data_IF_997525770544
#
_entry.id   IF_997525770544
#
_cell.length_a   1.000
_cell.length_b   1.000
_cell.length_c   1.000
_cell.angle_alpha   90.00
_cell.angle_beta   90.00
_cell.angle_gamma   90.00
#
_symmetry.space_group_name_H-M   'P 1'
#
loop_
_entity.id
_entity.type
_entity.pdbx_description
1 polymer ?
#
# COMPACT_ATOMS: atom_id res chain seq x y z
N UNK A 1 -30.53 -21.43 10.74
CA UNK A 1 -28.99 -20.62 10.15
C UNK A 1 -29.32 -19.61 10.90
N UNK A 2 -28.54 -18.94 12.10
CA UNK A 2 -28.54 -17.82 12.66
C UNK A 2 -27.82 -16.50 11.77
N UNK A 3 -28.54 -15.96 10.71
CA UNK A 3 -27.71 -14.77 10.18
C UNK A 3 -27.31 -13.97 11.38
N UNK A 4 -25.80 -13.89 11.30
CA UNK A 4 -25.35 -12.74 12.39
C UNK A 4 -25.45 -11.40 11.13
N UNK A 5 -25.85 -10.74 11.43
CA UNK A 5 -26.27 -8.99 10.59
C UNK A 5 -24.80 -8.37 11.52
N UNK A 6 -24.19 -8.60 11.06
CA UNK A 6 -22.47 -7.67 11.10
C UNK A 6 -22.74 -6.48 10.75
N UNK A 7 -22.91 -5.26 12.06
CA UNK A 7 -23.03 -3.74 12.00
C UNK A 7 -21.98 -3.54 11.39
N UNK A 8 -22.47 -2.88 10.33
CA UNK A 8 -21.15 -1.93 9.06
C UNK A 8 -20.98 -0.92 10.02
N UNK A 9 -19.48 -0.30 10.38
CA UNK A 9 -19.28 0.97 10.91
C UNK A 9 -18.26 1.39 9.80
N UNK A 10 -18.38 3.37 9.96
CA UNK A 10 -17.56 3.99 9.11
C UNK A 10 -16.16 3.41 9.09
N UNK A 11 -15.55 3.23 8.34
CA UNK A 11 -14.42 3.14 8.29
C UNK A 11 -13.31 3.20 7.02
N UNK A 12 -11.77 3.62 7.52
CA UNK A 12 -10.89 3.73 6.17
C UNK A 12 -10.01 2.92 6.57
N UNK A 13 -9.66 2.29 5.76
CA UNK A 13 -8.25 1.35 6.14
C UNK A 13 -7.89 1.81 4.80
N UNK A 14 -6.29 1.34 4.76
CA UNK A 14 -4.98 0.94 3.82
C UNK A 14 -4.91 -0.08 3.35
N UNK A 15 -4.93 -0.88 2.29
CA UNK A 15 -4.66 -2.15 2.61
C UNK A 15 -3.39 -2.22 0.86
N UNK A 16 -2.46 -3.03 0.85
CA UNK A 16 -1.40 -3.80 0.21
C UNK A 16 -2.12 -4.82 -1.11
N UNK A 17 -2.64 -4.37 -1.86
CA UNK A 17 -3.27 -5.35 -3.03
C UNK A 17 -1.87 -5.93 -3.64
N UNK A 18 -1.34 -6.95 -3.90
CA UNK A 18 -0.26 -8.04 -4.63
C UNK A 18 -1.18 -8.64 -5.63
N UNK A 19 -0.84 -8.32 -7.03
CA UNK A 19 -1.45 -9.45 -8.06
C UNK A 19 -0.55 -10.02 -8.71
N UNK A 20 -0.13 -11.51 -8.46
CA UNK A 20 1.07 -12.09 -8.99
C UNK A 20 0.48 -12.82 -10.66
N UNK A 21 1.52 -12.58 -11.97
CA UNK A 21 1.32 -12.74 -12.92
C UNK A 21 0.25 -14.40 -12.78
N UNK A 22 0.61 -15.53 -12.11
CA UNK A 22 -0.14 -16.81 -11.56
C UNK A 22 -1.21 -16.46 -11.54
N UNK A 23 -1.94 -15.98 -10.43
CA UNK A 23 -3.32 -15.17 -10.17
C UNK A 23 -3.64 -15.54 -11.35
N UNK A 24 -2.48 -14.54 -12.47
CA UNK A 24 -4.15 -14.26 -13.30
C UNK A 24 -3.65 -14.73 -15.11
N UNK A 25 -2.80 -16.43 -14.41
CA UNK A 25 -2.54 -16.67 -15.46
C UNK A 25 -4.00 -17.96 -15.87
N UNK A 26 -4.65 -17.91 -14.62
CA UNK A 26 -5.93 -19.14 -14.66
C UNK A 26 -7.12 -18.86 -15.99
N UNK A 27 -7.40 -18.02 -16.65
CA UNK A 27 -7.61 -18.06 -17.84
C UNK A 27 -7.15 -17.15 -19.07
N UNK A 28 -6.71 -17.32 -20.06
CA UNK A 28 -6.35 -17.29 -21.53
C UNK A 28 -7.03 -16.30 -22.06
N UNK A 29 -6.82 -15.36 -22.04
CA UNK A 29 -7.05 -13.88 -23.02
C UNK A 29 -6.45 -12.79 -22.39
N UNK A 30 -5.42 -11.92 -23.44
CA UNK A 30 -5.17 -10.67 -23.33
C UNK A 30 -5.57 -9.56 -22.99
N UNK A 31 -7.14 -9.36 -23.24
CA UNK A 31 -7.81 -8.42 -23.21
C UNK A 31 -8.53 -7.72 -22.33
N UNK A 32 -8.15 -8.42 -20.97
CA UNK A 32 -8.71 -7.72 -19.92
C UNK A 32 -8.27 -7.61 -18.51
N UNK A 33 -6.53 -7.83 -18.61
CA UNK A 33 -6.03 -7.67 -17.10
C UNK A 33 -6.15 -6.47 -16.45
N UNK A 34 -6.53 -5.49 -16.84
CA UNK A 34 -6.79 -4.30 -16.15
C UNK A 34 -8.69 -4.35 -15.56
N UNK A 35 -9.38 -4.84 -16.31
CA UNK A 35 -10.73 -5.13 -16.20
C UNK A 35 -11.03 -6.43 -15.37
N UNK A 36 -10.30 -7.79 -15.30
CA UNK A 36 -9.86 -8.79 -13.95
C UNK A 36 -9.22 -7.72 -12.65
N UNK A 37 -8.46 -7.38 -12.84
CA UNK A 37 -7.87 -6.47 -11.60
C UNK A 37 -9.00 -6.02 -11.16
N UNK A 38 -9.95 -5.05 -11.46
CA UNK A 38 -11.26 -4.51 -11.13
C UNK A 38 -11.91 -5.12 -10.61
N UNK A 39 -12.32 -6.06 -10.77
CA UNK A 39 -13.43 -7.33 -10.52
C UNK A 39 -12.72 -7.95 -9.00
N UNK A 40 -11.10 -7.95 -9.07
CA UNK A 40 -10.71 -8.48 -7.96
C UNK A 40 -10.79 -7.52 -6.63
N UNK A 41 -10.41 -6.36 -7.57
CA UNK A 41 -10.23 -5.50 -6.24
C UNK A 41 -12.30 -5.15 -5.87
N UNK A 42 -12.75 -5.29 -6.25
CA UNK A 42 -13.91 -5.24 -5.96
C UNK A 42 -14.72 -6.33 -4.87
N UNK A 43 -14.27 -7.60 -5.10
CA UNK A 43 -14.49 -8.70 -4.70
C UNK A 43 -13.73 -9.03 -3.24
N UNK A 44 -12.26 -8.32 -3.21
CA UNK A 44 -11.68 -7.64 -2.43
C UNK A 44 -12.25 -7.05 -1.11
N UNK A 45 -12.53 -6.05 -2.03
CA UNK A 45 -13.57 -4.43 -0.62
C UNK A 45 -14.82 -5.44 -0.88
N UNK A 46 -15.74 -6.27 -1.29
CA UNK A 46 -16.93 -6.20 -0.72
C UNK A 46 -16.43 -7.39 0.56
N UNK A 47 -15.93 -8.73 0.13
CA UNK A 47 -15.37 -9.57 1.18
C UNK A 47 -14.72 -9.03 3.02
N UNK A 48 -13.83 -8.10 2.45
CA UNK A 48 -13.19 -7.20 3.76
C UNK A 48 -14.08 -6.16 4.02
N UNK A 49 -14.47 -5.58 3.37
CA UNK A 49 -15.52 -4.14 4.13
C UNK A 49 -17.66 -4.68 4.14
N UNK A 50 -18.01 -5.87 3.96
CA UNK A 50 -19.18 -6.37 4.29
C UNK A 50 -19.87 -5.11 3.04
N UNK A 51 -19.46 -4.45 2.59
CA UNK A 51 -20.67 -3.92 0.95
C UNK A 51 -21.02 -4.40 0.52
N UNK A 52 -22.19 -4.22 -0.17
CA UNK A 52 -22.76 -5.10 -1.36
C UNK A 52 -22.19 -4.00 -2.37
N UNK A 53 -22.54 -3.13 -2.50
CA UNK A 53 -21.94 -1.08 -3.30
C UNK A 53 -20.61 -1.28 -3.44
N UNK A 54 -19.69 -1.53 -4.27
CA UNK A 54 -18.14 -0.83 -4.52
C UNK A 54 -18.06 -0.05 -5.70
N UNK A 55 -17.31 0.75 -5.27
CA UNK A 55 -17.10 1.83 -5.95
C UNK A 55 -15.94 2.16 -6.24
N UNK A 56 -15.23 2.09 -7.24
CA UNK A 56 -13.75 2.46 -7.60
C UNK A 56 -13.53 3.77 -8.33
N UNK A 57 -12.83 4.34 -7.73
CA UNK A 57 -12.27 6.07 -7.82
C UNK A 57 -11.88 5.87 -9.56
N UNK A 58 -12.19 7.26 -9.92
CA UNK A 58 -11.85 7.03 -11.43
C UNK A 58 -10.17 6.82 -12.01
N UNK A 59 -9.61 8.12 -10.65
CA UNK A 59 -8.35 7.75 -10.86
C UNK A 59 -7.64 6.47 -10.63
N UNK A 60 -7.73 5.72 -9.98
CA UNK A 60 -7.51 4.24 -9.50
C UNK A 60 -7.99 3.53 -11.02
N UNK A 61 -9.16 3.99 -11.28
CA UNK A 61 -9.71 3.09 -12.50
C UNK A 61 -8.24 3.49 -13.93
N UNK A 62 -8.14 4.68 -14.01
CA UNK A 62 -6.76 5.01 -15.11
C UNK A 62 -5.32 4.02 -14.37
N UNK A 63 -5.11 4.02 -13.19
CA UNK A 63 -3.65 3.64 -12.74
C UNK A 63 -4.21 2.11 -13.48
N UNK A 64 -5.11 1.38 -12.75
CA UNK A 64 -5.35 0.11 -13.05
C UNK A 64 -5.00 -0.28 -14.65
N UNK A 65 -5.21 0.17 -15.45
CA UNK A 65 -4.92 0.44 -16.84
C UNK A 65 -3.41 0.64 -17.28
N UNK A 66 -2.94 1.45 -16.78
CA UNK A 66 -1.67 1.52 -16.85
C UNK A 66 -0.90 0.63 -16.55
N UNK A 67 -0.68 0.53 -15.02
CA UNK A 67 -0.11 -0.73 -14.69
C UNK A 67 -0.01 -1.82 -15.21
N UNK A 68 -1.57 -2.11 -15.43
CA UNK A 68 -1.93 -3.66 -15.74
C UNK A 68 -1.95 -3.85 -17.20
N UNK A 69 -1.53 -3.38 -17.84
CA UNK A 69 -0.84 -3.95 -19.15
C UNK A 69 0.60 -4.85 -18.90
N UNK A 70 1.24 -5.06 -17.98
CA UNK A 70 2.72 -5.95 -17.30
C UNK A 70 2.71 -6.69 -16.52
N UNK A 71 1.46 -7.78 -16.65
CA UNK A 71 1.14 -8.35 -15.99
C UNK A 71 1.80 -8.79 -14.42
N UNK A 72 1.89 -8.07 -13.48
CA UNK A 72 2.00 -7.74 -11.90
C UNK A 72 1.76 -6.85 -11.72
N UNK A 73 1.25 -6.74 -10.64
CA UNK A 73 0.76 -5.17 -10.33
C UNK A 73 0.40 -5.27 -8.25
N UNK A 74 1.55 -4.75 -8.23
CA UNK A 74 1.32 -4.11 -6.50
C UNK A 74 1.17 -3.00 -6.06
N UNK A 75 0.03 -2.83 -5.47
CA UNK A 75 -0.24 -0.95 -5.21
C UNK A 75 -0.92 -1.34 -3.88
N UNK A 76 -0.84 -0.20 -3.37
CA UNK A 76 -1.99 0.64 -2.49
C UNK A 76 -2.70 1.16 -2.77
N UNK A 77 -4.26 0.51 -1.68
CA UNK A 77 -5.35 1.12 -1.93
C UNK A 77 -5.88 1.34 -0.57
N UNK A 78 -6.79 2.78 -1.22
CA UNK A 78 -7.68 2.67 0.53
C UNK A 78 -8.70 2.26 0.48
N UNK A 79 -9.38 1.75 0.98
CA UNK A 79 -11.17 1.44 0.92
C UNK A 79 -11.79 2.38 2.17
N UNK A 80 -12.47 3.10 2.01
CA UNK A 80 -13.57 3.72 2.87
C UNK A 80 -14.98 3.33 2.76
N UNK A 81 -15.39 2.74 3.56
CA UNK A 81 -16.93 2.76 4.09
C UNK A 81 -17.70 4.44 4.33
N UNK A 82 -18.30 4.46 3.49
CA UNK A 82 -19.41 5.73 3.43
C UNK A 82 -20.81 5.69 3.46
N UNK A 83 -21.62 6.56 3.98
CA UNK A 83 -22.75 6.62 4.07
C UNK A 83 -23.27 7.23 2.93
N UNK A 84 -24.47 6.77 2.37
CA UNK A 84 -24.91 7.22 0.72
C UNK A 84 -26.32 8.57 1.14
N UNK A 85 -26.28 9.37 1.38
CA UNK A 85 -27.17 10.09 1.83
C UNK A 85 -28.28 10.55 0.70
N UNK A 86 -28.01 10.02 -0.63
CA UNK A 86 -29.26 10.07 -1.76
C UNK A 86 -30.57 9.14 -1.46
N UNK A 87 -30.35 7.95 -0.46
CA UNK A 87 -30.87 6.99 -0.97
C UNK A 87 -32.14 6.56 -0.05
N UNK A 88 -32.22 7.86 1.09
CA UNK A 88 -32.82 7.46 1.95
C UNK A 88 -34.50 7.58 1.73
N UNK A 89 -34.45 7.56 0.50
CA UNK A 89 -36.10 7.18 0.04
C UNK A 89 -36.68 5.62 -1.13
N UNK A 90 -35.28 5.33 -1.33
CA UNK A 90 -35.65 4.17 -1.76
C UNK A 90 -35.48 2.98 -1.38
N UNK A 91 -36.25 2.37 -0.66
CA UNK A 91 -36.28 1.55 0.78
C UNK A 91 -36.22 -0.06 1.01
N UNK A 92 -34.61 -0.59 -0.13
CA UNK A 92 -33.86 -1.53 -0.50
C UNK A 92 -32.74 -1.58 -0.73
N UNK A 93 -32.13 -0.02 -1.29
CA UNK A 93 -30.63 -0.33 -0.80
C UNK A 93 -29.94 -0.40 0.07
N UNK A 94 -28.27 -0.63 0.03
CA UNK A 94 -27.68 -0.63 1.21
C UNK A 94 -27.36 0.73 1.77
N UNK A 95 -27.38 1.52 2.62
CA UNK A 95 -27.12 2.72 2.71
C UNK A 95 -25.87 3.74 3.17
N UNK A 96 -24.82 2.00 2.81
CA UNK A 96 -23.28 2.22 2.76
C UNK A 96 -22.92 1.45 1.58
N UNK A 97 -21.90 2.58 0.80
CA UNK A 97 -21.15 1.80 -0.11
C UNK A 97 -19.50 2.19 0.05
N UNK A 98 -18.53 1.14 -0.37
CA UNK A 98 -17.56 1.08 0.16
C UNK A 98 -16.96 1.85 -1.15
N UNK A 99 -15.89 3.32 -1.39
CA UNK A 99 -15.25 3.76 -2.14
C UNK A 99 -13.49 3.43 -1.86
N UNK A 100 -12.99 2.46 -3.08
CA UNK A 100 -11.58 2.21 -3.40
C UNK A 100 -10.77 3.68 -4.01
N UNK A 101 -9.86 4.11 -3.18
CA UNK A 101 -8.97 5.30 -3.73
C UNK A 101 -7.97 4.34 -4.03
N UNK A 102 -6.68 5.08 -5.35
CA UNK A 102 -5.30 4.77 -5.17
C UNK A 102 -4.42 5.81 -3.72
N UNK A 103 -3.54 4.80 -2.75
CA UNK A 103 -2.70 5.43 -2.33
C UNK A 103 -1.33 5.67 -3.20
N UNK A 104 -1.15 7.08 -3.12
CA UNK A 104 0.71 7.02 -3.59
C UNK A 104 1.04 6.80 -2.94
N UNK A 105 2.22 6.36 -2.84
CA UNK A 105 2.97 5.58 -1.86
C UNK A 105 4.84 5.72 -2.70
N UNK A 106 5.41 6.14 -2.15
CA UNK A 106 6.72 6.35 -1.97
C UNK A 106 7.34 5.23 -2.73
N UNK A 107 8.35 4.55 -3.40
CA UNK A 107 8.80 3.25 -3.46
C UNK A 107 9.04 2.78 -1.90
N UNK A 108 9.13 1.52 -1.90
CA UNK A 108 9.46 0.88 -0.62
C UNK A 108 11.16 1.33 -0.52
N UNK A 109 11.75 1.58 -0.59
CA UNK A 109 13.50 1.92 -0.46
C UNK A 109 13.64 3.31 0.38
N UNK A 110 12.50 4.46 -0.51
CA UNK A 110 12.03 5.92 0.11
C UNK A 110 11.48 5.77 0.95
N UNK A 111 10.67 5.21 1.36
CA UNK A 111 9.55 5.06 2.89
C UNK A 111 10.78 3.88 3.77
N UNK A 112 11.28 3.19 3.38
CA UNK A 112 12.17 2.39 4.56
C UNK A 112 13.37 3.60 4.98
N UNK A 113 14.20 4.41 4.37
CA UNK A 113 14.94 5.45 4.05
C UNK A 113 13.85 6.59 5.30
N UNK A 114 13.11 6.59 4.71
CA UNK A 114 12.43 7.70 5.67
C UNK A 114 12.22 7.09 7.04
N UNK A 115 11.35 5.92 7.08
CA UNK A 115 11.57 4.89 8.70
C UNK A 115 13.16 5.41 9.30
N UNK A 116 13.79 5.02 8.85
CA UNK A 116 14.94 5.14 9.51
C UNK A 116 15.70 6.52 9.89
N UNK A 117 15.72 7.24 9.16
CA UNK A 117 15.79 8.90 9.34
C UNK A 117 14.62 9.49 10.47
N UNK A 118 13.30 8.82 10.57
CA UNK A 118 12.31 9.36 11.44
C UNK A 118 12.56 8.60 12.85
N UNK A 119 13.64 7.41 13.04
CA UNK A 119 13.76 6.40 13.60
C UNK A 119 14.96 6.80 14.30
N UNK A 120 15.98 7.61 13.25
CA UNK A 120 17.08 8.95 14.01
C UNK A 120 16.88 9.65 15.08
N UNK A 121 15.88 9.94 14.86
CA UNK A 121 15.36 11.57 14.43
C UNK A 121 14.75 11.31 16.25
N UNK A 122 14.04 10.23 16.53
CA UNK A 122 13.40 10.11 17.75
C UNK A 122 14.35 9.40 18.64
N UNK A 123 15.19 8.72 18.57
CA UNK A 123 16.46 8.40 19.17
C UNK A 123 16.99 9.55 19.66
N UNK A 124 17.65 10.41 19.14
CA UNK A 124 18.07 11.57 19.84
C UNK A 124 19.33 11.65 20.38
N UNK A 125 20.30 10.63 19.50
CA UNK A 125 21.35 10.34 19.90
C UNK A 125 21.81 11.31 18.81
N UNK A 126 22.57 12.56 19.88
CA UNK A 126 23.72 13.61 19.24
C UNK A 126 25.15 12.67 19.02
N UNK A 127 24.93 12.96 17.38
CA UNK A 127 26.59 12.22 16.82
C UNK A 127 27.57 12.44 16.98
N UNK A 128 27.77 13.28 18.36
CA UNK A 128 29.13 14.28 18.90
C UNK A 128 29.79 13.19 19.46
N UNK A 129 30.07 11.80 18.78
CA UNK A 129 31.11 11.22 19.18
C UNK A 129 31.58 9.93 18.92
N UNK A 130 31.42 10.23 17.07
CA UNK A 130 32.07 10.08 16.14
C UNK A 130 33.07 10.25 15.33
N UNK A 131 34.35 10.61 16.24
CA UNK A 131 35.26 10.63 15.80
C UNK A 131 36.04 9.19 15.36
N UNK A 132 35.45 9.09 13.98
CA UNK A 132 36.14 7.93 13.43
C UNK A 132 37.84 8.52 13.15
N UNK A 133 38.85 7.80 14.16
CA UNK A 133 39.77 8.13 14.13
C UNK A 133 40.29 7.63 12.78
N UNK A 134 40.60 8.56 11.82
CA UNK A 134 41.17 8.23 10.63
C UNK A 134 42.37 7.61 11.03
N UNK A 135 42.53 6.49 9.53
CA UNK A 135 43.92 5.48 9.65
C UNK A 135 44.66 5.93 9.37
N UNK A 136 45.18 7.21 10.07
CA UNK A 136 46.37 7.98 9.51
C UNK A 136 47.24 7.81 10.68
N UNK A 137 46.62 7.73 11.74
CA UNK A 137 47.39 7.35 13.36
C UNK A 137 48.21 6.53 13.76
N UNK A 138 48.22 5.11 12.32
CA UNK A 138 48.79 4.26 12.37
C UNK A 138 50.34 3.49 11.97
N UNK A 139 50.58 4.94 10.88
CA UNK A 139 52.17 4.87 10.38
C UNK A 139 52.44 6.09 11.24
N UNK A 140 53.57 6.24 11.82
CA UNK A 140 55.10 5.88 11.98
C UNK A 140 55.36 5.78 13.33
N UNK A 141 56.51 4.62 13.77
CA UNK A 141 56.74 4.37 14.90
C UNK A 141 57.88 3.16 14.42
N UNK A 142 59.01 3.24 13.28
CA UNK A 142 60.12 2.35 12.68
C UNK A 142 61.45 3.80 12.73
N UNK A 143 62.02 3.19 13.36
CA UNK A 143 63.85 3.67 12.93
C UNK A 143 64.17 4.72 13.55
N UNK A 144 64.34 5.67 14.79
CA UNK A 144 65.92 6.00 14.96
C UNK A 144 66.30 5.19 16.33
N UNK A 145 67.32 4.73 15.64
CA UNK A 145 68.40 4.10 15.91
C UNK A 145 69.71 4.30 15.38
N UNK A 146 70.40 4.96 14.65
CA UNK A 146 71.60 4.98 14.42
C UNK A 146 73.01 5.11 15.45
N UNK A 147 73.77 3.59 14.79
CA UNK A 147 74.94 3.75 15.31
C UNK A 147 75.58 2.93 14.61
#
# INVERSE_FOLDING_TARGET
MVRVEKKIELRTEDFNIRLNEKAQEKRRSTSTTAARVAKEIKCYAKKRMGTCDVRIDPFLSKIILIKGFGGALDMKIRMSVKKSTSILEMGNRPLYYTLVTYVNTPPEEQRQEQIAKKAKIQTGIPQRMLHTVSESELAEDKSSDGA
#
